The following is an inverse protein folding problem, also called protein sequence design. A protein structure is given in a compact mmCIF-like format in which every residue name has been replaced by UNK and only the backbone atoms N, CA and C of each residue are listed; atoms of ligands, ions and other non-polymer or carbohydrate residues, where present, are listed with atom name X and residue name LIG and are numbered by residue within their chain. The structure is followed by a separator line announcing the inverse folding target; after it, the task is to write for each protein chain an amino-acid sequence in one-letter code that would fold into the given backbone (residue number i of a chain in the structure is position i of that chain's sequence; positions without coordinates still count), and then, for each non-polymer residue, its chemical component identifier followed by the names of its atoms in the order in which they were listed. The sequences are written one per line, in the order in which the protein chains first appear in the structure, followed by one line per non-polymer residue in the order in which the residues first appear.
data_IF_900208166770
#
_entry.id   IF_900208166770
#
_cell.length_a   1.000
_cell.length_b   1.000
_cell.length_c   1.000
_cell.angle_alpha   90.00
_cell.angle_beta   90.00
_cell.angle_gamma   90.00
#
_symmetry.space_group_name_H-M   'P 1'
#
loop_
_entity.id
_entity.type
_entity.pdbx_description
1 polymer ?
#
# COMPACT_ATOMS: atom_id res chain seq x y z
N UNK A 1 5.22 14.44 -19.44
CA UNK A 1 5.49 14.03 -17.74
C UNK A 1 4.08 12.90 -18.10
N UNK A 2 3.92 11.74 -17.91
CA UNK A 2 3.10 10.65 -17.74
C UNK A 2 2.77 10.98 -16.35
N UNK A 3 1.22 11.01 -16.10
CA UNK A 3 0.46 10.79 -14.96
C UNK A 3 1.02 9.56 -13.85
N UNK A 4 1.22 10.16 -13.06
CA UNK A 4 1.70 9.31 -11.39
C UNK A 4 0.03 8.82 -11.50
N UNK A 5 -0.16 7.54 -11.67
CA UNK A 5 -1.29 6.67 -11.80
C UNK A 5 -1.30 7.17 -9.89
N UNK A 6 -2.10 8.12 -9.64
CA UNK A 6 -3.16 8.39 -7.98
C UNK A 6 -3.25 6.62 -8.24
N UNK A 7 -2.65 5.90 -6.88
CA UNK A 7 -2.58 4.93 -6.05
C UNK A 7 -4.46 4.80 -5.98
N UNK A 8 -5.29 4.95 -6.99
CA UNK A 8 -6.98 4.94 -6.74
C UNK A 8 -7.22 3.63 -6.19
N UNK A 9 -7.52 2.80 -5.42
CA UNK A 9 -7.65 1.84 -5.05
C UNK A 9 -8.85 0.98 -5.79
N UNK A 10 -9.30 1.41 -6.45
CA UNK A 10 -10.33 0.78 -7.11
C UNK A 10 -9.49 0.44 -8.89
N UNK A 11 -8.58 0.67 -9.01
CA UNK A 11 -7.21 0.94 -10.05
C UNK A 11 -6.79 -0.51 -10.41
N UNK A 12 -6.63 -1.48 -9.42
CA UNK A 12 -6.16 -2.83 -9.15
C UNK A 12 -7.05 -3.16 -10.02
N UNK A 13 -8.25 -3.34 -9.32
CA UNK A 13 -9.26 -4.53 -10.51
C UNK A 13 -9.52 -4.20 -12.04
N UNK A 14 -9.12 -2.75 -12.09
CA UNK A 14 -9.35 -2.22 -13.52
C UNK A 14 -8.18 -2.58 -14.34
N UNK A 15 -6.60 -2.45 -13.97
CA UNK A 15 -5.54 -2.77 -14.44
C UNK A 15 -5.53 -4.64 -14.32
N UNK A 16 -6.19 -5.22 -13.58
CA UNK A 16 -6.38 -6.95 -13.63
C UNK A 16 -4.80 -7.39 -13.32
N UNK A 17 -4.01 -6.67 -12.29
CA UNK A 17 -2.55 -6.82 -11.75
C UNK A 17 -2.95 -6.56 -10.24
N UNK A 18 -2.35 -7.03 -9.29
CA UNK A 18 -1.71 -7.20 -8.03
C UNK A 18 -0.25 -6.81 -7.86
N UNK A 19 -0.09 -5.54 -6.93
CA UNK A 19 1.69 -5.29 -5.85
C UNK A 19 1.42 -5.97 -5.10
N UNK A 20 2.56 -6.75 -4.87
CA UNK A 20 3.38 -6.81 -3.33
C UNK A 20 3.02 -5.52 -2.23
N UNK A 21 1.92 -5.38 -1.68
CA UNK A 21 1.53 -4.46 -0.45
C UNK A 21 2.84 -4.48 0.63
N UNK A 22 3.43 -5.14 0.45
CA UNK A 22 4.75 -5.24 1.57
C UNK A 22 5.37 -3.59 2.08
N UNK A 23 5.34 -3.64 3.08
CA UNK A 23 6.02 -1.47 3.48
C UNK A 23 7.71 -1.29 3.33
N UNK A 24 7.78 -2.64 3.16
CA UNK A 24 9.66 -2.21 2.62
C UNK A 24 9.81 -2.29 1.14
N UNK A 25 8.48 -2.54 0.41
CA UNK A 25 8.42 -2.39 -1.13
C UNK A 25 8.26 -0.82 -1.80
N UNK A 26 8.03 0.11 -0.34
CA UNK A 26 7.89 1.24 -0.62
C UNK A 26 8.75 2.09 -0.06
N UNK A 27 8.96 3.57 -0.62
CA UNK A 27 9.39 4.70 -0.20
C UNK A 27 8.50 5.55 -0.17
N UNK A 28 9.15 6.93 1.07
CA UNK A 28 8.12 7.63 1.31
C UNK A 28 8.58 8.95 0.92
N UNK A 29 8.71 10.11 -0.26
CA UNK A 29 9.32 11.13 -0.40
C UNK A 29 8.39 12.69 -0.70
N UNK A 30 8.32 13.67 0.09
CA UNK A 30 7.89 14.61 -0.64
C UNK A 30 6.07 14.39 0.44
N UNK A 31 5.62 13.34 0.95
CA UNK A 31 4.49 13.17 1.48
C UNK A 31 3.95 12.17 0.22
N UNK A 32 4.42 12.11 -0.58
CA UNK A 32 3.96 10.56 -1.89
C UNK A 32 4.72 9.25 -1.29
N UNK A 33 3.85 7.78 -1.65
CA UNK A 33 4.56 6.62 -1.52
C UNK A 33 4.99 6.40 -2.85
N UNK A 34 5.71 5.92 -2.82
CA UNK A 34 6.35 5.29 -4.18
C UNK A 34 6.82 3.74 -4.03
N UNK A 35 6.32 2.76 -5.16
CA UNK A 35 6.58 1.10 -5.11
C UNK A 35 7.87 1.47 -5.75
N UNK A 36 8.39 0.65 -5.23
CA UNK A 36 10.19 -0.07 -5.59
C UNK A 36 10.63 -1.55 -6.04
N UNK A 37 9.87 -2.07 -6.16
CA UNK A 37 9.91 -3.00 -6.26
C UNK A 37 9.99 -3.82 -7.94
N UNK A 38 8.57 -3.14 -8.44
CA UNK A 38 8.01 -2.85 -9.39
C UNK A 38 7.94 -4.81 -10.44
N UNK A 39 7.12 -5.88 -9.36
CA UNK A 39 6.47 -6.69 -9.53
C UNK A 39 4.88 -6.78 -9.43
N UNK A 40 4.76 -7.45 -10.74
CA UNK A 40 3.85 -7.37 -11.02
C UNK A 40 2.71 -8.39 -11.62
N UNK A 41 1.82 -8.93 -10.69
CA UNK A 41 0.93 -10.54 -10.53
C UNK A 41 -0.38 -10.19 -11.51
N UNK A 42 -1.17 -11.52 -11.99
CA UNK A 42 -2.35 -11.51 -12.01
C UNK A 42 -3.32 -11.26 -11.37
N UNK A 43 -4.03 -10.39 -11.09
CA UNK A 43 -4.97 -10.21 -10.06
C UNK A 43 -5.82 -11.27 -9.36
N UNK A 44 -6.23 -10.93 -7.87
CA UNK A 44 -6.26 -12.05 -7.04
C UNK A 44 -6.82 -11.67 -5.66
N UNK A 45 -8.54 -11.33 -5.62
CA UNK A 45 -9.18 -10.77 -5.29
C UNK A 45 -8.35 -11.09 -3.46
N UNK A 46 -7.76 -12.12 -3.20
CA UNK A 46 -7.19 -12.59 -1.60
C UNK A 46 -6.11 -11.64 -1.19
N UNK A 47 -5.48 -11.01 -2.71
CA UNK A 47 -3.87 -10.31 -2.46
C UNK A 47 -3.74 -8.95 -2.76
N UNK A 48 -4.83 -8.13 -2.99
CA UNK A 48 -5.64 -6.98 -3.05
C UNK A 48 -4.86 -6.30 -1.41
N UNK A 49 -4.78 -4.71 -1.35
CA UNK A 49 -4.92 -3.77 -0.37
C UNK A 49 -5.64 -4.42 0.75
N UNK A 50 -7.17 -4.35 0.51
CA UNK A 50 -7.89 -4.85 1.68
C UNK A 50 -7.76 -5.81 2.53
N UNK A 51 -7.58 -7.19 1.91
CA UNK A 51 -7.47 -8.52 2.12
C UNK A 51 -6.22 -8.59 2.49
N UNK A 52 -5.24 -8.14 2.06
CA UNK A 52 -3.23 -9.06 2.35
C UNK A 52 -2.90 -7.63 3.09
N UNK A 53 -2.57 -6.48 2.03
CA UNK A 53 -1.47 -5.07 2.19
C UNK A 53 -2.06 -4.75 3.88
N UNK A 54 -2.93 -4.29 4.20
CA UNK A 54 -3.87 -3.27 5.45
C UNK A 54 -2.93 -4.33 6.73
N UNK A 55 -3.23 -5.37 6.69
CA UNK A 55 -2.75 -6.09 7.64
C UNK A 55 -1.28 -5.91 8.28
N UNK A 56 -0.20 -5.31 7.51
CA UNK A 56 1.10 -4.73 7.44
C UNK A 56 1.17 -3.34 7.62
N UNK A 57 -0.23 -2.21 6.91
CA UNK A 57 0.06 -0.71 6.90
C UNK A 57 -0.83 -0.32 8.17
N UNK A 58 -1.79 -0.99 8.90
CA UNK A 58 -2.90 -0.36 9.77
C UNK A 58 -1.68 -0.52 10.88
N UNK A 59 -1.69 0.99 11.50
CA UNK A 59 -1.01 1.33 12.73
C UNK A 59 -1.91 1.16 13.84
N UNK A 60 -2.26 0.51 14.41
CA UNK A 60 -3.41 -0.44 15.24
C UNK A 60 -3.72 0.38 15.95
N UNK A 61 -5.02 0.91 16.53
CA UNK A 61 -5.80 1.82 17.56
C UNK A 61 -4.70 1.50 18.91
N UNK A 62 -3.81 0.46 19.30
CA UNK A 62 -3.50 0.43 20.19
C UNK A 62 -1.75 0.56 20.18
N UNK A 63 -1.53 0.51 19.10
CA UNK A 63 -0.22 0.72 18.57
C UNK A 63 0.40 2.64 18.50
N UNK A 64 -1.15 3.38 18.13
CA UNK A 64 -1.18 4.61 17.83
C UNK A 64 -1.40 5.31 19.20
N UNK A 65 -1.79 4.76 20.18
CA UNK A 65 -1.91 4.89 21.52
C UNK A 65 -1.12 5.12 22.57
N UNK A 66 -0.10 4.04 21.70
CA UNK A 66 1.32 4.06 22.56
C UNK A 66 2.28 5.23 22.01
N UNK A 67 1.65 5.48 20.71
CA UNK A 67 3.09 6.59 20.58
C UNK A 67 2.49 8.01 21.34
N UNK A 68 1.41 8.26 21.20
CA UNK A 68 0.57 9.43 21.98
C UNK A 68 1.15 9.66 23.41
N UNK A 69 0.98 8.68 23.95
CA UNK A 69 1.27 8.48 25.49
C UNK A 69 2.44 8.89 25.82
N UNK A 70 3.44 8.46 24.65
CA UNK A 70 5.03 8.27 25.20
C UNK A 70 6.03 9.69 24.27
N UNK A 71 5.13 10.52 23.46
CA UNK A 71 5.71 11.55 22.49
C UNK A 71 5.94 13.23 23.83
#
# INVERSE_FOLDING_TARGET
MPAMLEVDVDNERIANTNIDYFPTNFVVNNGEIFYIDYECNDYMEEWNFENWGIKYWSKTPDFLKYVEEHS
#
